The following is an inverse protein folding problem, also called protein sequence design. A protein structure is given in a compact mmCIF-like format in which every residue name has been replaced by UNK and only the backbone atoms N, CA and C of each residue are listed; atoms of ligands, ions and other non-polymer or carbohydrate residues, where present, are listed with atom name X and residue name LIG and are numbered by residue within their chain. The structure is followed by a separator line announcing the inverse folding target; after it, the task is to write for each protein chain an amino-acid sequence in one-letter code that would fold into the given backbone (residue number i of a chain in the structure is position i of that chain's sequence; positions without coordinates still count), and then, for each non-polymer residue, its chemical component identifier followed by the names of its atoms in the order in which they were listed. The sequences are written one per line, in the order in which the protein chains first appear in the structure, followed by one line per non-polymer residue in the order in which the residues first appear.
data_IF_075898782639
#
_entry.id   IF_075898782639
#
_cell.length_a   1.000
_cell.length_b   1.000
_cell.length_c   1.000
_cell.angle_alpha   90.00
_cell.angle_beta   90.00
_cell.angle_gamma   90.00
#
_symmetry.space_group_name_H-M   'P 1'
#
loop_
_entity.id
_entity.type
_entity.pdbx_description
1 polymer ?
#
# COMPACT_ATOMS: atom_id res chain seq x y z
N UNK A 1 10.49 -53.66 26.11
CA UNK A 1 9.58 -54.04 25.84
C UNK A 1 8.95 -53.41 24.80
N UNK A 2 9.09 -54.24 23.84
CA UNK A 2 7.91 -54.06 22.48
C UNK A 2 7.22 -53.58 22.32
N UNK A 3 6.80 -53.25 21.28
CA UNK A 3 5.65 -53.32 19.96
C UNK A 3 5.95 -52.20 18.63
N UNK A 4 6.51 -52.82 17.49
CA UNK A 4 6.20 -52.79 16.55
C UNK A 4 4.31 -52.83 15.98
N UNK A 5 3.95 -52.13 15.07
CA UNK A 5 2.98 -52.58 14.26
C UNK A 5 3.38 -51.81 12.50
N UNK A 6 3.27 -53.50 12.00
CA UNK A 6 3.65 -53.75 10.78
C UNK A 6 2.70 -53.24 10.01
N UNK A 7 2.58 -53.12 8.53
CA UNK A 7 1.27 -52.33 7.54
C UNK A 7 0.53 -53.40 6.54
N UNK A 8 -0.19 -52.52 6.13
CA UNK A 8 -0.93 -53.64 5.07
C UNK A 8 -1.27 -52.87 3.72
N UNK A 9 -1.09 -53.67 2.62
CA UNK A 9 -0.86 -53.39 0.93
C UNK A 9 -2.72 -53.16 0.52
N UNK A 10 -2.64 -52.13 -0.39
CA UNK A 10 -3.43 -52.28 -1.58
C UNK A 10 -4.89 -52.92 -1.56
N UNK A 11 -5.59 -52.16 -2.42
CA UNK A 11 -5.55 -51.93 -4.23
C UNK A 11 -5.63 -50.56 -4.85
N UNK A 12 -5.32 -50.71 -6.56
CA UNK A 12 -5.63 -49.95 -7.30
C UNK A 12 -6.67 -48.78 -8.05
N UNK A 13 -6.49 -47.57 -8.92
CA UNK A 13 -6.97 -47.37 -9.85
C UNK A 13 -8.39 -47.21 -9.88
N UNK A 14 -9.66 -46.87 -10.21
CA UNK A 14 -9.99 -46.37 -11.46
C UNK A 14 -9.67 -44.81 -11.99
N UNK A 15 -9.46 -45.37 -13.66
CA UNK A 15 -9.47 -44.14 -14.62
C UNK A 15 -10.73 -43.84 -15.30
N UNK A 16 -11.39 -42.98 -15.21
CA UNK A 16 -12.52 -43.09 -16.48
C UNK A 16 -11.82 -41.96 -17.71
N UNK A 17 -11.77 -42.97 -18.72
CA UNK A 17 -11.54 -41.99 -19.94
C UNK A 17 -13.09 -41.56 -20.67
N UNK A 18 -12.69 -40.90 -21.04
CA UNK A 18 -13.93 -40.27 -22.28
C UNK A 18 -13.20 -39.96 -23.37
N UNK A 19 -13.54 -40.78 -24.64
CA UNK A 19 -12.49 -40.71 -25.80
C UNK A 19 -14.02 -40.25 -26.38
N UNK A 20 -13.79 -39.07 -27.56
CA UNK A 20 -14.00 -38.76 -28.91
C UNK A 20 -15.75 -38.87 -29.85
N UNK A 21 -16.08 -38.14 -30.23
CA UNK A 21 -16.16 -38.06 -31.02
C UNK A 21 -16.18 -36.90 -32.15
N UNK A 22 -15.37 -37.24 -32.84
CA UNK A 22 -15.24 -35.71 -34.63
C UNK A 22 -16.42 -36.13 -35.41
N UNK A 23 -16.90 -35.52 -35.97
CA UNK A 23 -17.09 -34.98 -37.35
C UNK A 23 -17.44 -33.45 -37.85
N UNK A 24 -16.57 -33.14 -38.70
CA UNK A 24 -16.80 -32.97 -40.10
C UNK A 24 -17.89 -32.62 -40.53
N UNK A 25 -18.26 -31.77 -41.49
CA UNK A 25 -16.85 -30.66 -42.44
C UNK A 25 -18.16 -29.26 -42.91
N UNK A 26 -16.75 -28.47 -43.29
CA UNK A 26 -16.89 -27.58 -44.72
C UNK A 26 -17.93 -26.70 -45.39
N UNK A 27 -17.56 -25.55 -45.23
CA UNK A 27 -18.00 -24.29 -46.69
C UNK A 27 -18.53 -23.88 -46.47
N UNK A 28 -19.08 -22.73 -46.61
CA UNK A 28 -18.51 -21.80 -47.99
C UNK A 28 -19.15 -20.33 -47.89
N UNK A 29 -18.38 -19.26 -48.08
CA UNK A 29 -18.65 -17.96 -48.55
C UNK A 29 -19.82 -17.53 -48.68
N UNK A 30 -20.07 -16.08 -48.28
CA UNK A 30 -19.91 -14.93 -48.90
C UNK A 30 -21.44 -14.53 -49.61
N UNK A 31 -22.14 -13.89 -49.19
CA UNK A 31 -22.44 -12.10 -49.94
C UNK A 31 -23.78 -11.94 -49.34
N UNK A 32 -23.81 -10.76 -49.54
CA UNK A 32 -24.35 -9.29 -49.85
C UNK A 32 -25.91 -9.48 -49.41
N UNK A 33 -26.65 -8.14 -49.28
CA UNK A 33 -26.30 -6.68 -49.02
C UNK A 33 -27.66 -6.12 -48.68
N UNK A 34 -27.90 -4.91 -47.97
CA UNK A 34 -28.57 -4.16 -47.64
C UNK A 34 -29.96 -3.85 -48.15
N UNK A 35 -30.25 -2.41 -47.89
CA UNK A 35 -32.04 -2.16 -48.09
C UNK A 35 -33.18 -2.24 -47.04
N UNK A 36 -33.66 -1.50 -46.22
CA UNK A 36 -33.79 -0.24 -46.48
C UNK A 36 -34.69 0.45 -46.03
N UNK A 37 -34.81 1.26 -45.18
CA UNK A 37 -35.53 2.43 -44.23
C UNK A 37 -36.22 3.68 -45.52
N UNK A 38 -37.53 3.58 -45.59
CA UNK A 38 -38.48 4.66 -45.35
C UNK A 38 -39.98 4.27 -44.73
N UNK A 39 -40.22 5.49 -43.91
CA UNK A 39 -41.20 6.18 -43.36
C UNK A 39 -42.76 6.45 -44.41
N UNK A 40 -43.39 6.37 -43.01
CA UNK A 40 -44.41 7.91 -43.13
C UNK A 40 -45.36 7.42 -42.39
N UNK A 41 -45.90 8.53 -41.48
CA UNK A 41 -47.40 8.82 -41.14
C UNK A 41 -48.53 8.55 -41.71
N UNK A 42 -49.79 8.63 -41.32
CA UNK A 42 -50.69 9.19 -41.48
C UNK A 42 -52.04 8.72 -40.92
N UNK A 43 -52.66 9.63 -40.10
CA UNK A 43 -54.16 9.28 -39.58
C UNK A 43 -55.47 8.17 -40.03
N UNK A 44 -56.06 7.78 -39.23
CA UNK A 44 -57.45 7.81 -39.69
C UNK A 44 -58.63 7.64 -38.81
N UNK A 45 -59.19 8.59 -37.85
CA UNK A 45 -60.39 8.08 -36.44
C UNK A 45 -61.30 7.10 -37.16
N UNK A 46 -62.20 6.31 -36.68
CA UNK A 46 -63.38 5.92 -36.64
C UNK A 46 -64.06 5.74 -35.33
N UNK A 47 -65.17 6.67 -35.29
CA UNK A 47 -66.19 6.48 -34.11
C UNK A 47 -66.59 5.34 -33.79
N UNK A 48 -67.25 5.03 -33.25
CA UNK A 48 -68.12 3.70 -32.59
C UNK A 48 -68.58 4.52 -31.28
N UNK A 49 -70.18 4.56 -31.46
CA UNK A 49 -70.84 5.44 -30.15
C UNK A 49 -71.48 4.38 -29.38
N UNK A 50 -71.98 4.99 -28.41
CA UNK A 50 -71.99 4.45 -27.15
C UNK A 50 -73.79 3.48 -26.98
N UNK A 51 -73.34 1.98 -26.84
CA UNK A 51 -74.84 1.48 -26.28
C UNK A 51 -73.92 0.17 -24.91
N UNK A 52 -74.81 1.15 -23.87
CA UNK A 52 -75.47 0.27 -22.75
C UNK A 52 -74.07 -0.57 -21.79
N UNK A 53 -73.47 0.33 -20.79
CA UNK A 53 -74.45 0.98 -19.30
C UNK A 53 -75.15 -0.34 -18.76
N UNK A 54 -74.64 -1.28 -18.16
CA UNK A 54 -75.20 -1.52 -16.98
C UNK A 54 -73.88 -2.91 -16.39
N UNK A 55 -72.65 -2.45 -16.01
CA UNK A 55 -71.79 -3.28 -15.43
C UNK A 55 -70.52 -2.45 -14.57
N UNK A 56 -70.24 -1.31 -14.65
CA UNK A 56 -69.19 -0.61 -14.15
C UNK A 56 -69.32 -0.32 -12.70
N UNK A 57 -70.34 -0.23 -11.87
CA UNK A 57 -71.00 0.33 -10.66
C UNK A 57 -70.16 -0.88 -9.66
N UNK A 58 -69.95 -2.12 -10.06
CA UNK A 58 -69.38 -3.22 -8.61
C UNK A 58 -67.72 -3.19 -8.71
N UNK A 59 -67.47 -2.66 -10.39
CA UNK A 59 -65.27 -2.70 -10.74
C UNK A 59 -64.76 -1.87 -9.67
N UNK A 60 -65.49 -0.21 -9.96
CA UNK A 60 -64.40 0.85 -9.13
C UNK A 60 -64.24 0.86 -7.80
N UNK A 61 -65.45 0.20 -7.15
CA UNK A 61 -65.80 0.66 -5.52
C UNK A 61 -64.40 -0.69 -4.87
N UNK A 62 -64.29 -2.06 -5.62
CA UNK A 62 -62.98 -2.43 -5.13
C UNK A 62 -61.81 -2.24 -5.45
N UNK A 63 -61.39 -1.51 -6.66
CA UNK A 63 -59.67 -0.95 -6.82
C UNK A 63 -59.82 0.36 -5.54
N UNK A 64 -60.79 1.07 -5.32
CA UNK A 64 -60.86 1.73 -4.56
C UNK A 64 -60.61 1.50 -3.13
N UNK A 65 -61.33 0.52 -2.44
CA UNK A 65 -60.56 -0.21 -1.18
C UNK A 65 -59.25 -0.88 -1.78
N UNK A 66 -58.78 -1.55 -2.66
CA UNK A 66 -57.62 -2.01 -2.42
C UNK A 66 -56.32 -1.14 -2.56
N UNK A 67 -56.52 0.19 -3.43
CA UNK A 67 -55.69 1.23 -3.32
C UNK A 67 -55.71 2.07 -2.17
N UNK A 68 -56.65 2.10 -1.38
CA UNK A 68 -56.73 2.82 0.15
C UNK A 68 -56.26 1.68 1.02
N UNK A 69 -56.13 0.30 1.15
CA UNK A 69 -55.49 -0.46 2.03
C UNK A 69 -54.09 -0.31 1.66
N UNK A 70 -53.58 -0.75 0.16
CA UNK A 70 -52.15 -0.41 0.39
C UNK A 70 -51.66 0.93 0.31
N UNK A 71 -52.08 1.84 0.54
CA UNK A 71 -51.63 3.07 0.41
C UNK A 71 -51.22 2.87 2.43
N UNK A 72 -52.53 2.54 3.11
CA UNK A 72 -52.41 2.56 4.70
C UNK A 72 -51.18 1.34 5.06
N UNK A 73 -51.01 0.28 4.39
CA UNK A 73 -49.62 -0.90 4.42
C UNK A 73 -48.43 -0.10 4.29
N UNK A 74 -48.39 1.28 3.39
CA UNK A 74 -47.04 1.71 2.78
C UNK A 74 -47.07 2.78 4.34
N UNK A 75 -47.86 3.46 4.59
CA UNK A 75 -47.57 4.32 5.95
C UNK A 75 -47.14 3.68 7.21
N UNK A 76 -46.96 2.15 7.37
CA UNK A 76 -46.31 1.71 8.22
C UNK A 76 -45.25 1.12 7.86
N UNK A 77 -44.69 1.56 6.29
CA UNK A 77 -43.36 1.24 6.06
C UNK A 77 -42.51 2.05 7.04
N UNK A 78 -41.45 1.36 7.90
CA UNK A 78 -40.71 2.10 8.80
C UNK A 78 -39.98 3.36 8.52
N UNK A 79 -39.64 4.06 9.40
CA UNK A 79 -38.58 5.72 9.24
C UNK A 79 -37.79 5.09 8.00
N UNK A 80 -36.92 5.70 6.92
CA UNK A 80 -36.37 5.58 6.23
C UNK A 80 -35.20 5.38 7.33
N UNK A 81 -34.68 4.00 6.82
CA UNK A 81 -33.11 3.84 7.82
C UNK A 81 -32.14 4.84 7.04
N UNK A 82 -31.98 6.05 7.94
CA UNK A 82 -30.81 7.09 7.24
C UNK A 82 -29.64 6.12 6.91
N UNK A 83 -29.71 5.22 5.94
CA UNK A 83 -28.30 5.06 5.62
C UNK A 83 -27.13 5.80 6.38
N UNK A 84 -26.63 5.30 7.82
CA UNK A 84 -25.59 6.06 8.43
C UNK A 84 -24.55 5.72 7.24
N UNK A 85 -23.98 6.84 6.76
CA UNK A 85 -23.10 6.89 6.23
C UNK A 85 -21.59 6.21 7.35
N UNK A 86 -21.12 4.82 6.96
CA UNK A 86 -20.38 3.90 7.46
C UNK A 86 -19.44 5.53 8.30
N UNK A 87 -19.37 5.35 9.79
CA UNK A 87 -18.53 5.98 10.33
C UNK A 87 -17.02 6.04 9.87
N UNK A 88 -17.15 7.09 9.17
CA UNK A 88 -15.66 7.88 8.66
C UNK A 88 -14.93 8.36 10.02
N UNK A 89 -13.62 7.51 10.23
CA UNK A 89 -12.78 8.37 11.32
C UNK A 89 -12.94 10.14 11.33
N UNK A 90 -12.73 10.40 12.40
CA UNK A 90 -12.09 12.08 12.56
C UNK A 90 -11.00 12.52 11.76
N UNK A 91 -11.53 14.03 10.98
CA UNK A 91 -11.34 14.14 9.75
C UNK A 91 -10.79 15.23 10.31
N UNK A 92 -9.40 16.24 9.36
CA UNK A 92 -8.64 16.99 9.74
C UNK A 92 -9.36 18.27 9.60
N UNK A 93 -9.88 19.56 10.66
CA UNK A 93 -9.77 20.85 10.19
C UNK A 93 -8.70 21.13 10.23
N UNK A 94 -8.57 21.81 8.50
CA UNK A 94 -7.22 22.53 8.69
C UNK A 94 -6.68 23.66 8.68
N UNK A 95 -5.70 24.20 8.45
CA UNK A 95 -5.42 25.54 8.65
C UNK A 95 -4.90 26.12 10.17
N UNK A 96 -5.24 24.82 11.30
CA UNK A 96 -4.84 25.68 12.49
C UNK A 96 -3.63 25.64 13.09
N UNK A 97 -3.76 26.75 13.99
CA UNK A 97 -1.76 27.29 14.46
C UNK A 97 -2.43 26.62 15.88
N UNK A 98 -0.89 25.83 16.65
CA UNK A 98 -0.54 26.14 18.27
C UNK A 98 0.36 27.30 18.38
N UNK A 99 0.41 27.67 19.80
CA UNK A 99 1.55 28.84 20.26
C UNK A 99 3.24 28.18 20.71
N UNK A 100 3.23 26.52 20.98
CA UNK A 100 3.90 26.02 21.41
C UNK A 100 4.45 24.87 20.03
N UNK A 101 5.67 24.22 20.12
CA UNK A 101 6.30 23.15 19.49
C UNK A 101 5.42 22.19 19.64
N UNK A 102 5.47 22.11 21.33
CA UNK A 102 4.61 20.28 22.13
C UNK A 102 3.61 21.33 23.00
N UNK A 103 2.55 20.53 22.41
CA UNK A 103 1.35 20.80 23.59
C UNK A 103 0.81 19.61 24.38
N UNK A 104 0.87 19.59 25.63
CA UNK A 104 -0.02 18.50 26.45
C UNK A 104 -0.84 18.47 26.31
N UNK A 105 -2.04 17.02 25.54
CA UNK A 105 -2.90 17.10 25.91
C UNK A 105 -3.74 15.76 26.50
N UNK A 106 -5.12 16.04 26.94
CA UNK A 106 -5.67 14.35 27.26
C UNK A 106 -5.96 13.87 26.03
N UNK A 107 -5.96 12.55 26.42
CA UNK A 107 -6.55 11.21 25.69
C UNK A 107 -7.61 11.42 24.49
N UNK A 108 -8.51 12.07 25.20
CA UNK A 108 -10.12 12.90 24.97
C UNK A 108 -9.72 14.08 24.16
N UNK A 109 -8.75 14.32 23.84
CA UNK A 109 -8.56 15.40 22.87
C UNK A 109 -7.93 15.19 21.72
N UNK A 110 -7.36 13.98 21.47
CA UNK A 110 -6.74 13.19 20.38
C UNK A 110 -7.62 12.83 19.10
N UNK A 111 -8.08 13.58 18.46
CA UNK A 111 -9.52 13.36 17.59
C UNK A 111 -8.67 12.08 16.90
N UNK A 112 -10.08 11.43 16.76
CA UNK A 112 -9.67 9.69 16.09
C UNK A 112 -8.82 8.74 16.67
N UNK A 113 -8.29 9.12 17.82
CA UNK A 113 -7.80 8.01 18.70
C UNK A 113 -8.66 6.99 18.46
N UNK A 114 -10.15 6.89 18.92
CA UNK A 114 -10.74 5.66 19.41
C UNK A 114 -10.95 5.22 18.05
N UNK A 115 -10.30 5.83 17.12
CA UNK A 115 -10.82 4.93 15.27
C UNK A 115 -9.45 3.99 14.79
N UNK A 116 -8.98 4.17 15.53
CA UNK A 116 -8.03 3.12 15.72
C UNK A 116 -7.66 1.99 15.86
N UNK A 117 -7.62 0.83 15.41
CA UNK A 117 -8.41 -0.63 15.74
C UNK A 117 -6.59 -1.05 16.77
N UNK A 118 -5.26 -0.67 16.66
CA UNK A 118 -4.40 -0.60 17.33
C UNK A 118 -4.13 -1.91 17.20
N UNK A 119 -4.87 -2.61 16.17
CA UNK A 119 -3.74 -4.10 15.76
C UNK A 119 -2.47 -3.97 14.78
N UNK A 120 -1.79 -4.61 15.37
CA UNK A 120 -0.17 -4.32 14.97
C UNK A 120 0.61 -3.42 15.72
N UNK A 121 -0.06 -2.18 16.46
CA UNK A 121 0.47 -1.19 17.18
C UNK A 121 1.91 -1.74 18.35
N UNK A 122 1.48 -3.18 19.42
CA UNK A 122 2.08 -3.85 19.60
C UNK A 122 3.30 -4.57 19.62
N UNK A 123 2.92 -5.45 18.32
CA UNK A 123 4.28 -5.53 17.16
C UNK A 123 5.31 -4.71 17.16
N UNK A 124 4.23 -3.36 16.58
CA UNK A 124 6.04 -1.89 16.51
C UNK A 124 6.57 -1.96 17.71
N UNK A 125 5.77 -1.66 18.82
CA UNK A 125 5.76 -1.18 20.12
C UNK A 125 6.97 -2.43 20.69
N UNK A 126 6.90 -3.54 20.42
CA UNK A 126 8.36 -4.81 20.88
C UNK A 126 9.14 -4.43 20.45
N UNK A 127 9.37 -4.38 19.02
CA UNK A 127 10.39 -3.94 18.45
C UNK A 127 10.87 -2.53 18.85
N UNK A 128 10.19 -1.53 19.13
CA UNK A 128 10.36 -0.26 19.56
C UNK A 128 11.24 -0.51 21.13
N UNK A 129 10.72 -1.58 22.12
CA UNK A 129 11.47 -1.81 23.15
C UNK A 129 12.63 -2.36 22.92
N UNK A 130 13.02 -2.92 21.85
CA UNK A 130 14.23 -3.84 21.87
C UNK A 130 15.56 -2.74 21.40
N UNK A 131 15.13 -1.57 21.58
CA UNK A 131 16.31 -0.40 21.47
C UNK A 131 16.41 0.05 22.28
N UNK A 132 14.99 0.23 23.17
CA UNK A 132 14.82 1.85 24.03
C UNK A 132 14.72 1.13 25.60
N UNK A 133 14.73 -0.31 25.56
CA UNK A 133 13.79 -0.85 26.98
C UNK A 133 15.13 -0.43 27.80
N UNK A 134 15.99 -0.38 27.57
CA UNK A 134 17.72 0.10 28.78
C UNK A 134 17.30 1.86 29.48
N UNK A 135 16.68 2.63 28.59
CA UNK A 135 16.70 3.93 28.72
C UNK A 135 16.09 4.00 29.82
N UNK A 136 16.34 4.89 30.87
CA UNK A 136 15.55 5.06 32.50
C UNK A 136 14.05 5.47 32.03
N UNK A 137 13.56 6.36 31.08
CA UNK A 137 12.48 6.50 30.52
C UNK A 137 11.37 5.57 29.74
N UNK A 138 12.10 4.35 29.60
CA UNK A 138 11.44 3.47 29.17
C UNK A 138 11.49 2.25 29.79
N UNK A 139 11.68 2.08 30.53
CA UNK A 139 11.98 0.64 31.16
C UNK A 139 11.08 0.43 31.68
N UNK A 140 9.95 1.24 32.24
CA UNK A 140 8.83 0.76 32.97
C UNK A 140 7.95 0.66 31.62
N UNK A 141 7.90 1.17 30.92
CA UNK A 141 6.71 1.34 29.70
C UNK A 141 7.26 0.15 29.00
N UNK A 142 8.34 -0.85 29.19
CA UNK A 142 8.49 -1.14 27.95
C UNK A 142 8.50 -2.66 28.59
N UNK A 143 9.03 -2.88 30.26
CA UNK A 143 8.72 -3.87 30.81
C UNK A 143 7.16 -4.13 30.85
N UNK A 144 6.68 -3.53 30.75
CA UNK A 144 4.71 -3.07 31.09
C UNK A 144 4.26 -4.12 29.10
N UNK A 145 4.89 -3.65 28.19
CA UNK A 145 4.74 -3.88 26.87
C UNK A 145 4.71 -5.31 26.46
N UNK A 146 5.85 -6.14 27.23
CA UNK A 146 6.35 -7.41 27.35
C UNK A 146 5.08 -8.28 27.68
N UNK A 147 3.96 -8.03 28.60
CA UNK A 147 3.04 -8.34 28.50
C UNK A 147 1.77 -8.23 28.12
N UNK A 148 1.54 -7.50 26.88
CA UNK A 148 0.32 -7.38 26.23
C UNK A 148 0.08 -8.30 25.41
N UNK A 149 -1.01 -8.67 25.27
CA UNK A 149 -1.26 -9.72 23.63
C UNK A 149 -1.50 -8.62 22.45
N UNK A 150 -1.09 -9.17 21.14
CA UNK A 150 -1.54 -8.64 20.25
C UNK A 150 -3.06 -8.53 19.36
N UNK A 151 -3.89 -9.55 20.42
CA UNK A 151 -5.13 -9.75 19.95
C UNK A 151 -5.94 -8.94 21.30
N UNK A 152 -5.65 -8.14 21.94
CA UNK A 152 -6.11 -7.67 23.25
C UNK A 152 -5.43 -6.23 23.03
N UNK A 153 -6.29 -5.78 21.61
CA UNK A 153 -6.25 -4.37 21.55
C UNK A 153 -7.23 -3.34 22.52
N UNK A 154 -8.08 -3.65 23.41
CA UNK A 154 -8.13 -3.41 25.02
C UNK A 154 -7.00 -2.96 25.50
N UNK A 155 -6.69 -3.49 26.43
CA UNK A 155 -5.41 -3.51 27.42
C UNK A 155 -4.20 -2.91 26.33
N UNK A 156 -3.83 -2.87 25.24
CA UNK A 156 -2.90 -2.01 24.76
C UNK A 156 -3.40 -0.56 24.43
N UNK A 157 -5.02 -0.10 24.30
CA UNK A 157 -5.05 1.09 24.49
C UNK A 157 -5.32 1.86 26.19
N UNK A 158 -5.71 0.76 26.59
CA UNK A 158 -5.21 1.23 28.51
C UNK A 158 -3.70 1.75 28.39
N UNK A 159 -2.87 0.36 28.01
CA UNK A 159 -1.37 0.91 28.34
C UNK A 159 -1.01 1.89 27.42
N UNK A 160 -1.28 2.53 26.51
CA UNK A 160 -0.66 3.78 25.95
C UNK A 160 -1.07 4.88 26.63
N UNK A 161 -2.67 4.69 26.96
CA UNK A 161 -3.36 5.66 28.28
C UNK A 161 -2.61 6.10 29.10
N UNK A 162 -2.13 4.92 29.98
CA UNK A 162 -1.53 4.92 31.24
C UNK A 162 -0.24 5.19 31.04
N UNK A 163 0.87 4.59 29.99
CA UNK A 163 2.52 4.94 30.30
C UNK A 163 2.51 6.29 29.57
N UNK A 164 2.22 7.07 28.40
CA UNK A 164 2.08 7.65 27.68
C UNK A 164 1.21 9.29 27.78
N UNK A 165 2.20 10.33 27.65
CA UNK A 165 1.07 11.60 27.84
C UNK A 165 1.31 11.86 26.31
N UNK A 166 0.11 12.44 24.95
CA UNK A 166 -0.09 12.79 24.24
C UNK A 166 0.23 14.45 23.68
N UNK A 167 1.62 14.90 23.12
CA UNK A 167 1.83 15.67 23.29
C UNK A 167 1.34 16.22 22.00
N UNK A 168 0.17 17.14 21.54
CA UNK A 168 0.47 17.98 19.99
C UNK A 168 1.14 18.82 19.28
N UNK A 169 1.41 18.26 18.54
CA UNK A 169 3.03 18.73 17.80
C UNK A 169 2.97 19.55 16.11
N UNK A 170 3.36 21.04 16.49
CA UNK A 170 3.46 21.81 15.77
C UNK A 170 4.95 21.89 14.64
N UNK A 171 4.34 22.85 13.58
CA UNK A 171 5.83 23.47 13.06
C UNK A 171 6.01 24.07 13.41
N UNK A 172 7.92 24.62 13.47
CA UNK A 172 8.30 26.06 14.05
C UNK A 172 7.59 27.07 13.27
N UNK A 173 6.74 27.33 12.68
CA UNK A 173 5.94 28.53 12.01
C UNK A 173 4.76 28.18 12.63
N UNK A 174 4.36 27.41 13.83
CA UNK A 174 2.91 27.39 14.51
C UNK A 174 2.44 26.42 14.24
N UNK A 175 2.04 26.82 12.41
CA UNK A 175 1.59 25.39 11.92
C UNK A 175 1.14 23.55 12.76
N UNK A 176 -0.16 23.41 12.39
CA UNK A 176 -0.31 22.06 12.34
C UNK A 176 -0.45 20.90 11.77
N UNK A 177 -0.92 21.41 10.42
CA UNK A 177 -0.96 21.03 9.04
C UNK A 177 1.17 20.31 8.66
N UNK A 178 0.99 18.90 8.24
CA UNK A 178 2.10 18.84 7.49
C UNK A 178 1.94 17.64 6.37
N UNK A 179 2.57 17.27 5.92
CA UNK A 179 2.86 16.33 4.34
C UNK A 179 3.13 14.65 5.06
N UNK A 180 2.40 13.83 5.28
CA UNK A 180 2.67 12.40 4.64
C UNK A 180 2.57 12.16 3.25
N UNK A 181 3.93 10.93 3.52
CA UNK A 181 4.05 10.55 1.91
C UNK A 181 4.08 8.46 2.23
N UNK A 182 3.98 8.13 1.43
CA UNK A 182 4.42 6.92 1.36
C UNK A 182 5.71 5.80 1.09
N UNK A 183 6.04 5.22 1.87
CA UNK A 183 7.03 3.97 1.09
C UNK A 183 6.92 2.96 1.51
N UNK A 184 7.34 1.82 0.62
CA UNK A 184 7.01 0.22 0.94
C UNK A 184 8.64 -0.24 0.91
N UNK A 185 8.48 -1.74 0.71
CA UNK A 185 9.57 -2.73 0.67
C UNK A 185 9.28 -3.23 -0.47
N UNK A 186 9.91 -2.82 -1.93
CA UNK A 186 9.86 -4.06 -3.40
C UNK A 186 10.12 -5.87 -3.11
N UNK A 187 9.01 -6.60 -4.06
CA UNK A 187 9.72 -7.68 -3.66
C UNK A 187 9.99 -8.16 -4.88
N UNK A 188 10.86 -8.53 -5.46
CA UNK A 188 11.55 -8.97 -6.63
C UNK A 188 11.69 -10.11 -6.43
N UNK A 189 11.54 -11.02 -8.14
CA UNK A 189 12.16 -12.16 -8.54
C UNK A 189 14.08 -12.06 -8.74
N UNK A 190 14.45 -13.13 -9.35
CA UNK A 190 15.81 -12.86 -9.30
C UNK A 190 16.68 -14.50 -8.78
N UNK A 191 18.19 -14.13 -9.28
CA UNK A 191 18.88 -15.15 -9.24
C UNK A 191 20.59 -14.63 -9.10
N UNK A 192 21.01 -15.57 -8.20
CA UNK A 192 22.72 -15.26 -7.93
C UNK A 192 23.23 -15.14 -9.28
N UNK A 193 23.03 -15.81 -10.06
CA UNK A 193 23.90 -16.07 -12.09
C UNK A 193 22.52 -15.44 -12.81
N UNK A 194 23.23 -14.63 -13.54
CA UNK A 194 22.69 -14.31 -14.76
C UNK A 194 22.39 -15.56 -15.49
N UNK A 195 20.68 -15.63 -15.93
CA UNK A 195 20.50 -16.96 -16.40
C UNK A 195 18.56 -16.60 -16.64
N UNK A 196 17.85 -17.38 -18.26
CA UNK A 196 17.03 -17.39 -18.33
C UNK A 196 16.16 -15.55 -18.08
N UNK A 197 15.17 -15.52 -17.36
CA UNK A 197 14.76 -14.39 -17.01
C UNK A 197 15.76 -13.19 -16.21
N UNK A 198 16.43 -13.53 -15.59
CA UNK A 198 17.32 -13.37 -14.53
C UNK A 198 18.20 -12.00 -15.57
N UNK A 199 18.51 -10.82 -15.99
CA UNK A 199 19.45 -10.08 -16.40
C UNK A 199 19.28 -9.00 -16.68
N UNK A 200 18.87 -8.39 -15.31
CA UNK A 200 18.89 -7.08 -14.70
C UNK A 200 19.85 -7.00 -13.70
N UNK A 201 20.67 -6.88 -13.16
CA UNK A 201 22.09 -6.88 -11.76
C UNK A 201 21.42 -5.55 -11.07
N UNK A 202 21.56 -6.25 -10.05
CA UNK A 202 21.77 -4.99 -9.01
C UNK A 202 22.74 -4.84 -8.22
N UNK A 203 23.71 -3.76 -8.13
CA UNK A 203 25.24 -3.85 -8.02
C UNK A 203 25.43 -3.41 -6.38
N UNK A 204 26.36 -3.93 -5.93
CA UNK A 204 27.20 -3.36 -4.81
C UNK A 204 28.08 -2.43 -5.11
N UNK A 205 28.69 -1.55 -4.19
CA UNK A 205 29.32 -0.64 -4.59
C UNK A 205 31.02 -0.66 -5.14
N UNK A 206 30.99 -0.22 -6.04
CA UNK A 206 31.84 -0.46 -7.01
C UNK A 206 33.49 -0.78 -6.25
N UNK A 207 34.02 -1.54 -6.10
CA UNK A 207 35.14 -1.79 -5.60
C UNK A 207 36.47 -0.96 -5.65
N UNK A 208 36.46 -0.27 -7.09
CA UNK A 208 37.35 0.42 -7.95
C UNK A 208 37.19 2.18 -7.44
N UNK A 209 36.30 2.22 -6.48
CA UNK A 209 35.76 3.79 -6.25
C UNK A 209 35.55 3.42 -4.67
N UNK A 210 36.40 5.06 -4.34
CA UNK A 210 36.53 5.15 -2.79
C UNK A 210 34.53 5.15 -1.96
N UNK A 211 34.65 4.91 -0.96
CA UNK A 211 33.40 4.99 -0.47
C UNK A 211 32.93 6.65 -0.42
N UNK A 212 31.54 7.40 -1.22
CA UNK A 212 30.99 8.35 -1.01
C UNK A 212 31.69 8.94 -2.01
N UNK A 213 32.78 8.50 -2.85
CA UNK A 213 33.07 9.64 -4.41
C UNK A 213 32.00 9.50 -4.90
N UNK A 214 31.50 11.17 -5.88
CA UNK A 214 31.01 11.42 -6.63
C UNK A 214 31.20 10.18 -8.03
N UNK A 215 29.89 10.42 -8.95
CA UNK A 215 30.22 8.89 -9.65
C UNK A 215 29.22 9.87 -10.29
N UNK A 216 29.78 9.55 -11.94
CA UNK A 216 28.70 9.74 -13.32
C UNK A 216 27.38 9.33 -12.93
N UNK A 217 26.24 10.20 -13.99
CA UNK A 217 25.13 10.28 -14.58
C UNK A 217 24.96 8.01 -14.42
N UNK A 218 23.72 7.81 -14.21
CA UNK A 218 23.54 6.15 -14.36
C UNK A 218 23.71 5.69 -16.03
N UNK A 219 23.18 6.56 -16.81
CA UNK A 219 23.38 6.01 -18.38
C UNK A 219 24.89 5.97 -18.60
N UNK A 220 26.09 6.87 -17.98
CA UNK A 220 27.24 6.84 -18.45
C UNK A 220 28.44 6.18 -17.32
N UNK A 221 27.70 5.55 -16.24
CA UNK A 221 27.80 4.84 -15.18
C UNK A 221 28.26 3.36 -15.85
N UNK A 222 26.54 3.04 -16.24
CA UNK A 222 26.31 1.74 -16.73
C UNK A 222 27.21 1.48 -18.23
N UNK A 223 27.73 2.53 -19.09
CA UNK A 223 28.36 2.39 -19.81
C UNK A 223 29.90 2.07 -19.81
N UNK A 224 30.44 2.49 -18.58
CA UNK A 224 31.79 3.27 -18.44
C UNK A 224 32.54 1.88 -18.10
N UNK A 225 31.87 0.71 -17.75
CA UNK A 225 32.55 -0.92 -17.86
C UNK A 225 32.54 -0.99 -15.91
N UNK A 226 33.34 0.45 -15.39
CA UNK A 226 32.67 0.42 -13.61
C UNK A 226 31.81 -0.55 -12.72
N UNK A 227 30.79 -1.13 -13.25
CA UNK A 227 30.03 -1.92 -12.74
C UNK A 227 30.22 -3.29 -12.86
N UNK A 228 31.42 -3.28 -13.90
CA UNK A 228 31.60 -4.84 -14.33
C UNK A 228 32.26 -6.02 -13.20
N UNK A 229 31.16 -7.18 -12.97
CA UNK A 229 32.19 -7.83 -11.74
C UNK A 229 31.53 -7.38 -10.23
N UNK A 230 30.83 -6.52 -10.35
CA UNK A 230 30.46 -5.74 -8.63
C UNK A 230 28.53 -6.15 -9.12
N UNK A 231 28.51 -7.07 -9.61
CA UNK A 231 26.49 -7.48 -9.84
C UNK A 231 26.42 -8.10 -8.52
N UNK A 232 25.37 -7.76 -7.56
CA UNK A 232 24.95 -8.67 -6.38
C UNK A 232 24.00 -9.69 -6.41
N UNK A 233 23.10 -9.59 -7.59
CA UNK A 233 22.00 -10.21 -7.79
C UNK A 233 21.45 -9.75 -9.03
N UNK A 234 20.89 -10.94 -10.17
CA UNK A 234 20.22 -10.80 -11.42
C UNK A 234 18.62 -10.75 -10.86
N UNK A 235 17.99 -9.28 -11.33
CA UNK A 235 16.43 -10.10 -11.05
C UNK A 235 15.92 -10.04 -12.89
N UNK A 236 14.70 -10.35 -12.79
CA UNK A 236 13.72 -10.18 -14.09
C UNK A 236 13.31 -9.06 -14.71
N UNK A 237 12.88 -7.81 -14.16
CA UNK A 237 12.48 -6.72 -14.17
C UNK A 237 13.13 -5.38 -14.20
N UNK A 238 13.68 -4.40 -15.22
CA UNK A 238 14.65 -3.92 -14.91
C UNK A 238 13.56 -2.18 -13.93
N UNK A 239 12.22 -2.44 -14.40
CA UNK A 239 11.30 -1.00 -13.96
C UNK A 239 11.36 -1.42 -12.07
N UNK A 240 11.28 -2.79 -11.70
CA UNK A 240 11.75 -3.20 -10.50
C UNK A 240 12.53 -2.94 -9.31
N UNK A 241 13.54 -3.36 -10.81
CA UNK A 241 15.27 -3.04 -10.20
C UNK A 241 15.09 -1.50 -9.94
N UNK A 242 14.76 -0.44 -10.85
CA UNK A 242 14.77 0.56 -10.45
C UNK A 242 13.85 1.49 -8.99
N UNK A 243 12.66 1.17 -9.29
CA UNK A 243 11.69 1.29 -8.22
C UNK A 243 12.43 0.68 -6.76
N UNK A 244 12.93 -0.51 -7.00
CA UNK A 244 13.85 -0.65 -5.95
C UNK A 244 14.97 0.08 -5.04
N UNK A 245 15.91 0.87 -6.28
CA UNK A 245 16.55 1.58 -6.22
C UNK A 245 15.80 3.22 -5.58
N UNK A 246 14.43 3.42 -6.08
CA UNK A 246 14.22 4.54 -5.61
C UNK A 246 13.68 4.29 -3.95
N UNK A 247 13.09 3.10 -3.75
CA UNK A 247 13.38 2.39 -2.06
C UNK A 247 13.84 2.71 -1.23
N UNK A 248 15.75 2.17 -2.08
CA UNK A 248 16.55 2.12 -1.56
C UNK A 248 17.11 0.24 -0.59
N UNK A 249 16.03 -0.25 -0.52
CA UNK A 249 15.91 -1.40 0.27
C UNK A 249 14.70 -2.40 -0.30
N UNK A 250 15.00 -3.73 -0.16
CA UNK A 250 13.96 -4.62 -0.73
C UNK A 250 14.23 -5.89 -0.64
N UNK A 251 13.63 -6.61 -1.24
CA UNK A 251 13.78 -8.96 -1.06
C UNK A 251 13.75 -9.03 -2.84
N UNK A 252 14.55 -10.23 -2.50
CA UNK A 252 15.06 -10.57 -3.79
C UNK A 252 14.57 -11.73 -3.79
N UNK A 253 13.34 -13.02 -4.13
CA UNK A 253 12.84 -13.77 -3.65
C UNK A 253 13.84 -15.07 -4.98
N UNK A 254 14.64 -15.35 -4.61
CA UNK A 254 15.72 -16.46 -5.14
C UNK A 254 15.42 -17.84 -6.04
N UNK A 255 15.70 -18.02 -7.33
CA UNK A 255 14.42 -19.13 -7.68
C UNK A 255 14.75 -20.61 -7.67
N UNK A 256 16.15 -20.49 -6.31
CA UNK A 256 16.11 -21.68 -5.58
C UNK A 256 15.03 -21.52 -4.39
N UNK A 257 14.39 -20.52 -4.24
CA UNK A 257 13.32 -20.35 -3.15
C UNK A 257 13.82 -19.63 -2.08
N UNK A 258 15.50 -19.23 -1.83
CA UNK A 258 15.54 -18.36 -0.68
C UNK A 258 15.24 -17.06 -0.82
N UNK A 259 15.71 -16.58 0.32
CA UNK A 259 14.71 -14.92 0.47
C UNK A 259 15.77 -13.91 0.14
N UNK A 260 16.58 -13.20 -0.65
CA UNK A 260 17.95 -12.19 -0.38
C UNK A 260 17.10 -10.80 0.02
N UNK A 261 17.56 -10.80 1.20
CA UNK A 261 17.51 -9.08 1.42
C UNK A 261 18.53 -8.04 0.53
N UNK A 262 18.17 -7.32 0.61
CA UNK A 262 19.32 -5.98 -0.01
C UNK A 262 18.84 -4.83 0.69
N UNK A 263 19.86 -4.00 1.51
CA UNK A 263 19.71 -2.93 1.58
C UNK A 263 20.63 -1.73 1.42
N UNK A 264 20.64 -0.70 1.59
CA UNK A 264 21.56 0.64 0.63
C UNK A 264 23.04 0.52 0.98
N UNK A 265 23.14 0.39 -0.22
CA UNK A 265 25.13 0.47 -0.12
C UNK A 265 25.97 1.65 -0.93
N UNK A 266 25.05 2.54 -0.98
CA UNK A 266 25.22 4.21 -1.31
C UNK A 266 25.40 4.79 -2.64
N UNK A 267 25.00 5.61 -3.14
CA UNK A 267 24.79 6.27 -4.42
C UNK A 267 25.87 7.11 -5.30
N UNK A 268 25.51 7.41 -6.58
CA UNK A 268 26.63 7.91 -7.02
C UNK A 268 26.10 9.66 -7.13
N UNK A 269 25.31 10.22 -5.73
CA UNK A 269 25.12 11.27 -5.43
C UNK A 269 24.42 12.50 -6.61
N UNK A 270 23.94 11.75 -7.39
CA UNK A 270 23.22 12.41 -8.50
C UNK A 270 21.99 13.22 -8.01
N UNK A 271 21.18 13.95 -8.87
CA UNK A 271 19.71 14.53 -8.50
C UNK A 271 18.50 12.88 -8.99
N UNK A 272 17.47 12.98 -8.41
CA UNK A 272 16.71 12.03 -8.33
C UNK A 272 15.91 12.91 -9.39
N UNK A 273 15.60 12.28 -11.02
CA UNK A 273 14.34 12.56 -11.85
C UNK A 273 13.64 11.59 -11.88
N UNK A 274 12.45 11.97 -11.79
CA UNK A 274 10.96 11.14 -11.85
C UNK A 274 10.68 10.46 -13.24
N UNK A 275 10.72 9.14 -13.57
CA UNK A 275 10.68 8.56 -15.12
C UNK A 275 9.01 8.63 -14.96
N UNK A 276 8.18 8.65 -14.00
CA UNK A 276 6.67 8.76 -14.32
C UNK A 276 6.21 10.09 -14.64
N UNK A 277 7.16 11.01 -14.15
CA UNK A 277 6.61 12.76 -14.46
C UNK A 277 6.95 12.84 -16.03
N UNK A 278 8.76 12.35 -16.42
CA UNK A 278 9.08 12.41 -18.20
C UNK A 278 7.69 11.63 -18.98
N UNK A 279 7.58 10.63 -18.42
CA UNK A 279 6.27 10.17 -19.30
C UNK A 279 5.34 10.51 -19.50
N UNK A 280 4.32 11.46 -18.48
CA UNK A 280 3.85 11.90 -18.19
C UNK A 280 3.81 13.43 -19.26
N UNK A 281 5.18 14.20 -19.23
CA UNK A 281 5.23 15.22 -19.53
C UNK A 281 5.76 15.26 -21.37
N UNK A 282 5.72 14.24 -21.82
CA UNK A 282 6.30 13.60 -22.92
C UNK A 282 5.01 13.00 -23.95
N UNK A 283 3.60 12.91 -23.10
CA UNK A 283 2.55 12.28 -23.48
C UNK A 283 2.39 11.01 -23.43
N UNK A 284 3.63 10.02 -23.08
CA UNK A 284 3.67 8.51 -23.24
C UNK A 284 2.53 7.80 -21.85
N UNK A 285 2.38 8.64 -20.78
CA UNK A 285 0.74 8.01 -20.08
C UNK A 285 0.11 9.13 -19.81
N UNK A 286 -1.15 8.84 -19.60
CA UNK A 286 -2.28 9.69 -19.10
C UNK A 286 -2.24 10.16 -17.27
N UNK A 287 -2.83 10.75 -17.08
CA UNK A 287 -2.96 11.48 -15.71
C UNK A 287 -3.50 10.41 -15.12
N UNK A 288 -2.51 10.08 -13.96
CA UNK A 288 -3.06 9.01 -13.03
C UNK A 288 -2.76 7.35 -13.21
N UNK A 289 -2.29 7.27 -14.45
CA UNK A 289 -1.11 5.72 -15.35
C UNK A 289 0.21 6.21 -14.79
N UNK A 290 0.81 7.19 -14.27
CA UNK A 290 2.08 6.98 -14.22
C UNK A 290 2.69 6.61 -12.53
N UNK A 291 1.76 5.35 -12.50
CA UNK A 291 2.41 4.36 -11.60
C UNK A 291 2.98 2.87 -11.90
N UNK A 292 3.55 2.45 -11.06
CA UNK A 292 4.71 1.13 -11.10
C UNK A 292 4.13 0.35 -11.84
N UNK A 293 3.04 0.24 -11.75
CA UNK A 293 2.49 -0.86 -12.86
C UNK A 293 2.17 -0.71 -14.43
N UNK A 294 1.40 0.81 -14.69
CA UNK A 294 1.43 1.49 -15.87
C UNK A 294 2.71 1.91 -16.56
N UNK A 295 3.69 2.12 -15.48
CA UNK A 295 5.30 2.37 -16.10
C UNK A 295 5.54 0.84 -16.53
N UNK A 296 5.56 0.00 -15.97
CA UNK A 296 5.53 -1.47 -16.31
C UNK A 296 5.06 -2.00 -17.57
N UNK A 297 3.67 -1.90 -17.81
CA UNK A 297 2.66 -1.63 -19.05
C UNK A 297 3.64 -0.88 -20.30
N UNK A 298 3.76 0.36 -20.07
CA UNK A 298 4.40 1.08 -21.01
C UNK A 298 5.57 0.29 -21.29
N UNK A 299 6.88 0.10 -20.11
CA UNK A 299 8.07 -0.81 -20.72
C UNK A 299 7.74 -2.18 -21.54
N UNK A 300 6.79 -2.82 -21.36
CA UNK A 300 6.39 -4.01 -22.30
C UNK A 300 6.18 -3.78 -23.50
N UNK A 301 5.27 -2.37 -23.52
CA UNK A 301 4.84 -2.41 -24.80
C UNK A 301 6.43 -1.30 -25.86
N UNK A 302 7.29 -1.21 -25.01
CA UNK A 302 8.26 -0.25 -25.72
C UNK A 302 9.41 -0.32 -25.21
N UNK A 303 10.54 -1.76 -25.53
CA UNK A 303 10.96 -2.53 -24.96
C UNK A 303 12.44 -1.80 -25.61
N UNK A 304 12.47 -1.36 -27.14
CA UNK A 304 13.49 -0.57 -26.99
C UNK A 304 13.82 0.79 -26.65
N UNK A 305 12.97 1.41 -25.80
CA UNK A 305 12.70 2.98 -25.31
C UNK A 305 13.17 2.57 -23.90
N UNK A 306 13.50 1.11 -22.93
CA UNK A 306 13.64 1.33 -21.77
C UNK A 306 14.82 1.88 -21.00
N UNK A 307 15.68 1.79 -21.58
CA UNK A 307 17.24 2.14 -21.35
C UNK A 307 17.17 3.84 -21.41
N UNK A 308 16.34 4.03 -22.87
CA UNK A 308 16.62 5.53 -22.45
C UNK A 308 15.83 6.22 -21.90
N UNK A 309 14.72 5.45 -21.32
CA UNK A 309 14.21 5.93 -20.48
C UNK A 309 14.70 6.09 -18.61
N UNK A 310 15.10 5.09 -18.57
CA UNK A 310 15.86 4.95 -17.17
C UNK A 310 16.97 6.02 -16.83
N UNK A 311 17.49 5.98 -17.58
CA UNK A 311 19.02 6.73 -18.24
C UNK A 311 17.98 8.62 -17.85
N UNK A 312 17.47 8.62 -18.01
CA UNK A 312 16.65 10.26 -17.60
C UNK A 312 16.84 10.40 -16.21
N UNK A 313 16.49 9.10 -15.53
CA UNK A 313 16.71 9.49 -14.18
C UNK A 313 18.69 9.42 -13.92
N UNK A 314 19.58 10.54 -13.81
CA UNK A 314 21.09 10.41 -13.21
C UNK A 314 21.40 9.68 -12.14
N UNK A 315 20.62 9.72 -10.75
CA UNK A 315 20.87 8.88 -9.88
C UNK A 315 20.78 7.30 -10.01
N UNK A 316 22.07 6.53 -9.52
CA UNK A 316 21.89 5.41 -9.31
C UNK A 316 22.22 5.11 -7.46
N UNK A 317 21.95 4.04 -7.22
CA UNK A 317 21.49 3.26 -5.94
C UNK A 317 22.39 2.04 -6.05
N UNK A 318 23.22 1.73 -5.30
CA UNK A 318 24.20 0.73 -5.20
C UNK A 318 23.46 -0.11 -4.07
N UNK A 319 23.81 -1.65 -3.28
CA UNK A 319 23.16 -2.35 -2.52
C UNK A 319 24.41 -3.11 -1.96
N UNK A 320 24.04 -3.88 -0.77
CA UNK A 320 24.69 -4.98 0.22
C UNK A 320 23.16 -5.97 0.29
N UNK A 321 24.07 -7.30 0.44
CA UNK A 321 23.56 -8.40 1.16
C UNK A 321 22.94 -7.99 2.57
N UNK A 322 22.24 -8.13 2.96
CA UNK A 322 21.73 -7.87 4.69
C UNK A 322 21.65 -9.28 5.04
N UNK A 323 22.34 -9.17 6.24
CA UNK A 323 22.90 -10.71 6.64
C UNK A 323 21.30 -11.40 7.40
N UNK A 324 21.31 -12.23 6.38
CA UNK A 324 20.19 -13.72 6.68
C UNK A 324 20.02 -13.58 8.73
N UNK A 325 18.74 -12.62 9.00
CA UNK A 325 18.26 -13.72 10.27
C UNK A 325 18.01 -15.11 10.53
N UNK A 326 18.95 -15.64 10.73
CA UNK A 326 18.64 -17.07 10.77
C UNK A 326 18.04 -17.34 12.11
N UNK A 327 17.62 -16.63 13.04
CA UNK A 327 16.99 -17.20 13.81
C UNK A 327 15.38 -16.27 14.30
N UNK A 328 14.46 -16.05 13.27
CA UNK A 328 13.04 -16.01 13.58
C UNK A 328 12.52 -16.83 13.37
N UNK A 329 11.38 -17.62 14.29
CA UNK A 329 10.93 -19.13 14.14
C UNK A 329 9.57 -18.58 12.93
N UNK A 330 9.38 -17.90 12.65
CA UNK A 330 8.03 -17.40 11.20
C UNK A 330 9.08 -16.68 10.61
N UNK A 331 9.30 -17.85 8.96
CA UNK A 331 9.81 -17.20 8.27
C UNK A 331 9.28 -16.23 7.18
N UNK A 332 10.27 -15.27 7.06
CA UNK A 332 9.65 -13.84 5.93
C UNK A 332 8.71 -13.05 6.83
N UNK A 333 8.25 -12.82 7.76
CA UNK A 333 7.29 -11.80 8.15
C UNK A 333 7.80 -10.28 8.98
N UNK A 334 8.88 -10.45 8.86
CA UNK A 334 9.29 -9.21 9.07
C UNK A 334 9.74 -7.70 8.42
N UNK A 335 9.53 -6.52 8.32
CA UNK A 335 9.96 -5.80 7.33
C UNK A 335 11.41 -5.27 7.35
N UNK A 336 11.51 -4.30 6.44
CA UNK A 336 12.68 -4.06 6.32
C UNK A 336 13.54 -3.54 7.58
N UNK A 337 14.79 -3.62 7.64
CA UNK A 337 15.52 -2.61 9.29
C UNK A 337 16.00 -1.30 8.57
N UNK A 338 14.65 -0.46 9.77
CA UNK A 338 14.87 0.84 9.56
C UNK A 338 16.04 1.70 10.19
N UNK A 339 16.07 2.83 10.25
CA UNK A 339 17.10 3.57 10.83
C UNK A 339 17.23 3.52 12.84
N UNK A 340 16.12 2.74 12.97
CA UNK A 340 16.58 2.51 14.59
C UNK A 340 17.03 0.92 14.74
N UNK A 341 17.59 0.58 13.61
CA UNK A 341 18.22 -0.67 13.86
C UNK A 341 17.07 -2.20 14.25
N UNK A 342 15.64 -1.81 13.99
CA UNK A 342 14.94 -3.01 14.27
C UNK A 342 13.80 -3.00 12.64
N UNK A 343 13.45 -4.30 12.57
CA UNK A 343 12.25 -4.45 11.60
C UNK A 343 11.36 -3.57 11.56
N UNK A 344 11.04 -2.80 10.34
CA UNK A 344 9.90 -2.42 10.38
C UNK A 344 8.32 -2.94 10.36
N UNK A 345 7.48 -2.01 11.02
CA UNK A 345 5.94 -2.99 10.80
C UNK A 345 4.76 -2.18 9.94
N UNK A 346 4.69 -2.84 9.35
CA UNK A 346 3.61 -2.66 7.72
C UNK A 346 1.97 -1.22 8.60
N UNK A 347 2.15 -0.32 8.59
CA UNK A 347 1.38 0.39 8.74
C UNK A 347 1.26 0.70 10.04
N UNK A 348 2.56 0.77 10.72
CA UNK A 348 2.63 0.72 12.29
C UNK A 348 4.24 1.78 12.36
N UNK A 349 5.30 1.74 11.26
CA UNK A 349 6.46 2.73 11.06
C UNK A 349 6.40 3.65 10.27
N UNK A 350 6.84 4.93 10.50
CA UNK A 350 7.12 6.15 10.13
C UNK A 350 8.56 6.53 10.13
N UNK A 351 9.12 7.00 8.97
CA UNK A 351 10.25 7.44 8.42
C UNK A 351 9.94 8.77 8.94
N UNK A 352 10.98 9.76 9.71
CA UNK A 352 10.79 10.96 10.09
C UNK A 352 11.74 11.70 10.09
N UNK A 353 11.93 13.15 10.14
CA UNK A 353 13.22 13.89 10.55
C UNK A 353 13.58 14.09 12.13
N UNK A 354 14.91 13.09 12.22
CA UNK A 354 14.98 12.37 13.39
C UNK A 354 15.59 13.96 14.10
N UNK A 355 16.08 15.06 13.69
CA UNK A 355 15.90 16.70 14.14
C UNK A 355 14.99 17.09 14.89
N UNK A 356 13.47 16.85 14.31
CA UNK A 356 12.31 17.32 14.49
C UNK A 356 12.01 16.14 15.52
N UNK A 357 11.72 14.78 15.23
CA UNK A 357 10.98 13.82 16.12
C UNK A 357 11.91 12.48 16.05
N UNK A 358 12.55 12.27 17.39
CA UNK A 358 13.58 11.76 17.75
C UNK A 358 13.36 9.73 17.41
N UNK A 359 14.16 9.35 16.99
CA UNK A 359 13.77 7.67 16.76
C UNK A 359 13.10 7.14 17.70
N UNK A 360 12.13 5.94 18.22
CA UNK A 360 11.52 5.74 18.96
C UNK A 360 10.25 5.96 19.60
N UNK A 361 10.18 7.21 19.07
CA UNK A 361 9.12 7.86 19.43
C UNK A 361 8.21 7.54 18.84
N UNK A 362 6.70 7.13 19.53
CA UNK A 362 5.03 6.59 19.54
C UNK A 362 4.32 8.00 18.58
N UNK A 363 3.82 8.12 17.52
CA UNK A 363 2.94 9.29 17.30
C UNK A 363 1.45 8.88 16.93
N UNK A 364 0.96 9.17 17.21
CA UNK A 364 -0.37 9.35 16.59
C UNK A 364 -0.79 9.92 15.58
N UNK A 365 -0.70 9.57 14.29
CA UNK A 365 -0.97 10.22 13.06
C UNK A 365 -2.43 9.72 12.75
N UNK A 366 -2.54 11.13 12.17
CA UNK A 366 -4.16 11.76 11.67
C UNK A 366 -3.86 12.00 9.95
N UNK A 367 -4.44 11.29 9.36
CA UNK A 367 -3.89 11.62 7.99
C UNK A 367 -5.40 10.78 7.08
N UNK A 368 -5.44 10.92 5.56
CA UNK A 368 -6.13 10.29 4.74
C UNK A 368 -5.56 9.23 3.76
N UNK A 369 -6.37 8.23 3.24
CA UNK A 369 -6.10 6.89 2.94
C UNK A 369 -5.58 7.30 1.07
N UNK A 370 -4.36 7.59 -0.22
CA UNK A 370 -3.96 7.74 -0.87
C UNK A 370 -5.38 7.28 -2.09
N UNK A 371 -5.92 6.98 -1.83
CA UNK A 371 -6.73 6.87 -3.13
C UNK A 371 -8.51 6.71 -2.77
N UNK A 372 -8.78 6.32 -1.72
CA UNK A 372 -10.33 6.52 -1.57
C UNK A 372 -10.59 7.76 -0.46
N UNK A 373 -9.26 8.70 -0.36
CA UNK A 373 -9.34 9.68 0.95
C UNK A 373 -9.98 9.82 1.87
N UNK A 374 -10.58 8.12 2.67
CA UNK A 374 -11.15 8.27 3.71
C UNK A 374 -9.66 8.31 4.92
N UNK A 375 -10.57 8.91 5.94
CA UNK A 375 -9.63 9.04 6.99
C UNK A 375 -8.87 7.86 7.34
N UNK A 376 -7.89 7.88 7.58
CA UNK A 376 -6.44 7.10 7.92
C UNK A 376 -6.19 7.48 9.41
N UNK A 377 -6.84 7.18 10.68
CA UNK A 377 -5.76 7.60 12.15
C UNK A 377 -5.22 5.81 12.89
N UNK A 378 -4.14 6.62 12.94
CA UNK A 378 -3.11 5.50 13.31
C UNK A 378 -1.57 5.41 14.31
N UNK A 379 -1.95 5.01 15.18
CA UNK A 379 -0.95 5.30 16.12
C UNK A 379 0.39 4.13 15.05
N UNK A 380 1.29 5.18 15.54
CA UNK A 380 2.63 4.34 14.28
C UNK A 380 4.12 4.88 15.08
N UNK A 381 5.07 4.19 15.03
CA UNK A 381 6.38 4.92 15.81
C UNK A 381 7.38 5.35 14.55
N UNK A 382 7.88 5.95 15.23
CA UNK A 382 9.50 6.70 14.24
C UNK A 382 10.69 5.89 14.65
N UNK A 383 10.58 5.09 13.57
CA UNK A 383 11.19 3.96 13.43
C UNK A 383 12.24 3.82 11.76
N UNK A 384 12.38 4.89 11.32
CA UNK A 384 13.20 5.14 10.20
C UNK A 384 13.30 6.32 9.72
N UNK A 385 14.48 6.75 9.32
CA UNK A 385 14.78 8.40 8.70
C UNK A 385 14.64 8.10 6.79
N UNK A 386 14.51 9.01 6.18
CA UNK A 386 14.55 9.51 4.75
C UNK A 386 14.98 10.67 4.36
N UNK A 387 16.27 11.08 3.49
CA UNK A 387 16.85 11.87 3.06
C UNK A 387 15.83 12.92 2.65
N UNK A 388 14.64 12.86 1.80
CA UNK A 388 13.67 13.47 1.23
C UNK A 388 12.65 13.92 2.87
N UNK A 389 12.89 13.70 3.72
CA UNK A 389 11.88 13.80 5.05
C UNK A 389 12.78 14.95 5.64
N UNK A 390 12.41 15.77 6.04
CA UNK A 390 12.80 16.89 6.43
C UNK A 390 11.85 17.65 7.19
N UNK A 391 11.93 18.30 8.07
CA UNK A 391 11.02 19.66 8.63
C UNK A 391 9.88 18.58 10.38
N UNK A 392 9.11 19.29 10.50
CA UNK A 392 8.53 19.17 11.45
C UNK A 392 7.53 18.09 10.73
N UNK A 393 6.22 18.11 11.38
CA UNK A 393 5.05 17.84 10.90
C UNK A 393 5.38 17.00 9.25
N UNK A 394 6.10 15.86 9.55
CA UNK A 394 6.94 15.56 7.98
C UNK A 394 6.84 13.86 8.58
N UNK A 395 6.52 13.04 7.71
CA UNK A 395 6.51 11.37 7.90
C UNK A 395 6.56 10.75 6.58
N UNK A 396 7.07 9.81 6.27
CA UNK A 396 6.96 8.78 5.38
C UNK A 396 6.45 7.55 6.01
N UNK A 397 4.57 7.05 5.79
CA UNK A 397 4.16 6.19 6.23
C UNK A 397 4.71 4.48 5.48
N UNK A 398 4.87 3.57 5.96
CA UNK A 398 5.20 2.73 5.89
C UNK A 398 4.60 1.60 5.25
N UNK A 399 3.87 1.58 4.23
CA UNK A 399 3.30 0.60 3.87
C UNK A 399 2.89 -1.04 3.82
N UNK A 400 4.34 -1.28 3.75
CA UNK A 400 4.31 -2.83 4.12
C UNK A 400 5.20 -3.56 2.58
N UNK A 401 4.78 -4.88 2.53
CA UNK A 401 5.69 -5.24 1.11
C UNK A 401 5.15 -5.56 -0.21
N UNK A 402 5.58 -5.32 -1.25
CA UNK A 402 5.12 -5.73 -2.48
C UNK A 402 3.98 -5.05 -3.46
N UNK A 403 3.48 -5.12 -4.43
CA UNK A 403 3.28 -4.53 -5.31
C UNK A 403 2.27 -3.63 -4.71
N UNK A 404 0.56 -4.16 -3.95
CA UNK A 404 -0.21 -3.32 -3.50
C UNK A 404 0.50 -2.44 -2.31
N UNK A 405 1.12 -2.53 -1.37
CA UNK A 405 1.83 -1.47 -0.49
C UNK A 405 2.65 0.08 -1.22
N UNK A 406 3.59 -0.79 -2.68
CA UNK A 406 3.68 0.09 -3.54
C UNK A 406 2.70 1.21 -4.58
N UNK A 407 1.62 0.53 -4.62
CA UNK A 407 0.56 1.45 -5.44
C UNK A 407 0.29 2.26 -4.21
N UNK A 408 0.06 1.93 -3.35
CA UNK A 408 -0.75 2.56 -2.01
C UNK A 408 0.89 3.74 -2.09
N UNK A 409 1.75 3.26 -1.63
CA UNK A 409 2.71 4.16 -1.30
C UNK A 409 2.98 5.65 -2.39
N UNK A 410 2.84 4.76 -3.50
CA UNK A 410 3.66 6.33 -4.89
C UNK A 410 2.72 7.00 -4.83
N UNK A 411 1.00 6.99 -4.33
CA UNK A 411 -0.20 7.44 -4.45
C UNK A 411 -0.25 8.83 -3.38
N UNK A 412 0.94 8.04 -2.13
CA UNK A 412 0.40 9.31 -1.03
C UNK A 412 1.27 10.37 -0.75
N UNK A 413 0.41 11.74 -0.74
CA UNK A 413 0.60 12.78 -0.01
C UNK A 413 -0.08 13.63 0.15
N UNK A 414 -0.70 13.53 1.36
CA UNK A 414 -1.71 13.92 1.88
C UNK A 414 -1.33 14.92 3.34
N UNK A 415 -2.00 15.78 3.59
CA UNK A 415 -2.12 16.44 4.92
C UNK A 415 -2.09 15.57 5.66
N UNK A 416 -1.64 16.01 6.97
CA UNK A 416 -1.34 15.22 8.36
C UNK A 416 -0.99 15.96 9.22
N UNK A 417 -1.42 15.77 10.79
CA UNK A 417 -1.49 16.10 11.82
C UNK A 417 -0.99 14.76 12.76
N UNK A 418 0.19 15.28 13.89
CA UNK A 418 0.88 14.26 14.76
C UNK A 418 0.58 14.82 16.00
N UNK A 419 0.60 13.72 17.26
CA UNK A 419 0.85 14.01 18.40
C UNK A 419 1.65 12.92 18.65
N UNK A 420 2.75 13.57 19.29
CA UNK A 420 4.40 12.85 19.68
C UNK A 420 3.74 12.33 21.63
N UNK A 421 3.63 10.73 21.63
CA UNK A 421 3.50 10.28 22.74
C UNK A 421 5.15 10.32 23.57
N UNK A 422 5.29 10.92 24.55
CA UNK A 422 6.60 10.63 25.30
C UNK A 422 6.06 10.02 26.63
N UNK A 423 6.98 8.59 27.38
CA UNK A 423 6.58 7.91 28.56
C UNK A 423 6.44 9.00 29.69
N UNK A 424 5.44 8.56 30.25
CA UNK A 424 4.82 9.51 31.76
C UNK A 424 6.37 9.96 33.18
N UNK A 425 6.96 8.40 32.50
CA UNK A 425 8.04 8.64 33.92
C UNK A 425 9.62 9.24 32.99
#
# INVERSE_FOLDING_TARGET
MSCRLDGFFLPEAVQTTMKMSRASASNASSAKMSIGYWSSRSDMAVSINNGHCMGFGRRLAGWAAAAAVAALLAACGGTPVRQASRPTGAAIVPGQIAAARLTPVAWQQVPGWQDDSLIGATIALRQNCARLARQANWQRACAAALRLDDLDVGSARTFFETYFTPFQFANNDGTLDGLVTGYYEPLLHGSRVRRGPYQYALYRWPAGYRAGASMPARGQLMRSGALNGNELVWVDDPIEAFFLQVQGSGRVVLDDGAVMRVGYGGTNNQPYRSIGKWLLDHGELGAGQATMQGIKAWARANPSRVDALLDTNPRFVFFREMPSQEDVPHGGADGPVGALGVPLTPERSIAVDPSSIPLGTPVFLQTTRPMTNAPLNRLVFAQDVGTAIKGGVRADYFWGLGDDAGDQAGRMKQTGRMWLLFPNS
#
